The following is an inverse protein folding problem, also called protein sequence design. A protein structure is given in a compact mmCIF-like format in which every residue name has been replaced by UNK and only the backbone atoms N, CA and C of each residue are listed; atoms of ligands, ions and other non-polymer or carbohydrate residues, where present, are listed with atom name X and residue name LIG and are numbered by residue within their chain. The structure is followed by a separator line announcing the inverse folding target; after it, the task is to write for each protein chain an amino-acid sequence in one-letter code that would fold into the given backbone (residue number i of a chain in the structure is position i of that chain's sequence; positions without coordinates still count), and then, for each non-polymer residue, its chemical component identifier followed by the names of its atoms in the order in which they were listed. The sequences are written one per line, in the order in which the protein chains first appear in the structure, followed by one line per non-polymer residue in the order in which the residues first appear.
data_IF_378131245602
#
_entry.id   IF_378131245602
#
_cell.length_a   1.000
_cell.length_b   1.000
_cell.length_c   1.000
_cell.angle_alpha   90.00
_cell.angle_beta   90.00
_cell.angle_gamma   90.00
#
_symmetry.space_group_name_H-M   'P 1'
#
loop_
_entity.id
_entity.type
_entity.pdbx_description
1 polymer ?
#
# COMPACT_ATOMS: atom_id res chain seq x y z
N UNK A 1 -22.09 7.09 -1.19
CA UNK A 1 -20.70 7.21 -1.04
C UNK A 1 -20.06 6.80 -1.94
N UNK A 2 -18.45 6.90 -2.14
CA UNK A 2 -17.67 6.47 -3.20
C UNK A 2 -17.38 5.01 -3.24
N UNK A 3 -18.25 3.98 -3.91
CA UNK A 3 -17.95 2.75 -3.88
C UNK A 3 -16.34 1.78 -3.41
N UNK A 4 -16.19 1.02 -3.06
CA UNK A 4 -15.05 0.54 -2.95
C UNK A 4 -14.57 -0.58 -3.70
N UNK A 5 -15.55 -0.48 -5.08
CA UNK A 5 -15.00 -1.27 -6.21
C UNK A 5 -13.71 -0.79 -7.20
N UNK A 6 -13.45 -1.75 -7.53
CA UNK A 6 -11.72 -1.74 -8.50
C UNK A 6 -11.53 -0.61 -9.01
N UNK A 7 -12.05 0.22 -9.53
CA UNK A 7 -12.27 1.21 -10.30
C UNK A 7 -12.13 1.97 -9.31
N UNK A 8 -12.71 2.59 -8.21
CA UNK A 8 -12.77 3.15 -7.64
C UNK A 8 -11.36 3.56 -6.54
N UNK A 9 -10.71 2.18 -6.31
CA UNK A 9 -9.49 2.37 -5.98
C UNK A 9 -8.21 2.76 -6.79
N UNK A 10 -8.44 2.50 -8.32
CA UNK A 10 -7.02 2.88 -9.15
C UNK A 10 -7.30 4.38 -9.86
N UNK A 11 -9.00 5.03 -9.61
CA UNK A 11 -8.87 6.14 -9.41
C UNK A 11 -8.14 7.13 -8.30
N UNK A 12 -8.66 6.75 -7.49
CA UNK A 12 -7.96 7.20 -6.22
C UNK A 12 -6.42 7.39 -6.05
N UNK A 13 -6.10 6.49 -6.13
CA UNK A 13 -4.82 5.59 -6.15
C UNK A 13 -4.04 7.33 -7.49
N UNK A 14 -4.23 6.47 -8.41
CA UNK A 14 -4.04 7.23 -9.38
C UNK A 14 -4.00 9.17 -9.43
N UNK A 15 -5.01 9.38 -9.09
CA UNK A 15 -4.96 10.69 -8.90
C UNK A 15 -4.05 11.35 -7.90
N UNK A 16 -4.20 10.59 -6.41
CA UNK A 16 -2.84 11.01 -5.90
C UNK A 16 -1.33 10.68 -6.86
N UNK A 17 -1.15 9.93 -7.27
CA UNK A 17 -0.06 9.64 -8.27
C UNK A 17 0.46 10.88 -8.95
N UNK A 18 -0.36 11.61 -9.79
CA UNK A 18 -0.82 12.55 -10.50
C UNK A 18 -0.66 13.73 -9.83
N UNK A 19 -0.39 14.18 -8.73
CA UNK A 19 -0.46 15.43 -7.65
C UNK A 19 0.60 14.98 -7.01
N UNK A 20 1.33 13.97 -6.31
CA UNK A 20 2.23 13.83 -5.33
C UNK A 20 3.58 12.74 -6.37
N UNK A 21 3.39 12.49 -6.92
CA UNK A 21 4.16 11.56 -7.76
C UNK A 21 3.94 9.81 -7.50
N UNK A 22 4.29 9.16 -8.35
CA UNK A 22 4.80 7.85 -8.33
C UNK A 22 6.09 7.03 -7.26
N UNK A 23 5.62 7.05 -5.86
CA UNK A 23 6.37 6.16 -4.79
C UNK A 23 7.04 5.04 -5.20
N UNK A 24 8.19 5.00 -4.87
CA UNK A 24 8.81 3.87 -4.80
C UNK A 24 8.19 2.34 -4.15
N UNK A 25 7.50 2.69 -2.66
CA UNK A 25 7.31 2.02 -2.15
C UNK A 25 6.02 2.47 -1.56
N UNK A 26 4.52 1.30 -1.76
CA UNK A 26 3.38 1.85 -1.30
C UNK A 26 3.01 0.77 -0.05
N UNK A 27 3.01 1.08 1.32
CA UNK A 27 2.16 0.02 2.13
C UNK A 27 0.89 0.50 2.42
N UNK A 28 0.72 -0.62 2.61
CA UNK A 28 -1.38 -0.68 3.03
C UNK A 28 -1.68 -1.95 4.00
N UNK A 29 -2.80 -2.17 4.33
CA UNK A 29 -3.25 -3.12 4.88
C UNK A 29 -4.10 -4.01 4.01
N UNK A 30 -4.64 -5.23 4.78
CA UNK A 30 -4.53 -6.27 4.06
C UNK A 30 -6.54 -6.39 3.78
N UNK A 31 -7.02 -5.07 3.06
CA UNK A 31 -8.14 -4.84 2.64
C UNK A 31 -8.43 -5.00 1.12
N UNK A 32 -9.57 -6.66 1.06
CA UNK A 32 -9.57 -7.30 -0.01
C UNK A 32 -9.55 -6.57 -1.46
N UNK A 33 -10.48 -4.95 -0.98
CA UNK A 33 -10.01 -3.97 -2.48
C UNK A 33 -8.76 -3.51 -2.97
N UNK A 34 -7.64 -4.25 -2.01
CA UNK A 34 -6.26 -3.94 -2.31
C UNK A 34 -5.66 -5.35 -2.96
N UNK A 35 -5.87 -6.48 -2.67
CA UNK A 35 -5.08 -7.73 -2.90
C UNK A 35 -6.52 -8.80 -3.42
N UNK A 36 -7.73 -8.64 -3.47
CA UNK A 36 -8.70 -8.98 -4.80
C UNK A 36 -9.44 -9.73 -4.13
N UNK A 37 -10.19 -11.32 -4.42
CA UNK A 37 -10.98 -11.71 -3.30
C UNK A 37 -10.44 -13.01 -2.95
N UNK A 38 -11.00 -13.38 -1.43
CA UNK A 38 -10.65 -14.21 -0.80
C UNK A 38 -11.12 -15.54 -1.33
N UNK A 39 -11.79 -15.89 -1.90
CA UNK A 39 -12.35 -16.92 -2.90
C UNK A 39 -11.41 -17.15 -4.67
N UNK A 40 -10.92 -16.40 -4.61
CA UNK A 40 -9.65 -16.30 -5.74
C UNK A 40 -8.43 -16.00 -4.98
N UNK A 41 -8.16 -17.29 -4.26
CA UNK A 41 -6.41 -17.54 -3.37
C UNK A 41 -5.70 -17.11 -4.77
N UNK A 42 -4.54 -16.51 -4.75
CA UNK A 42 -3.46 -16.59 -5.80
C UNK A 42 -3.79 -15.43 -7.26
N UNK A 43 -5.35 -14.67 -6.94
CA UNK A 43 -5.68 -13.67 -8.02
C UNK A 43 -4.27 -12.20 -7.85
N UNK A 44 -4.30 -11.71 -8.90
CA UNK A 44 -3.57 -10.17 -8.48
C UNK A 44 -4.92 -9.49 -8.42
N UNK A 45 -5.13 -8.50 -6.92
CA UNK A 45 -5.98 -7.32 -7.57
C UNK A 45 -5.36 -6.06 -7.92
N UNK A 46 -6.90 -5.08 -8.45
CA UNK A 46 -6.49 -4.36 -8.81
C UNK A 46 -4.79 -3.31 -8.55
N UNK A 47 -5.15 -3.18 -6.93
CA UNK A 47 -3.77 -2.25 -7.02
C UNK A 47 -2.70 -3.11 -7.01
N UNK A 48 -2.38 -4.43 -6.73
CA UNK A 48 -1.26 -5.14 -7.00
C UNK A 48 -0.86 -4.88 -8.55
N UNK A 49 -1.73 -5.14 -9.46
CA UNK A 49 -1.89 -4.95 -10.63
C UNK A 49 -0.89 -3.31 -10.87
N UNK A 50 -1.64 -2.29 -10.69
CA UNK A 50 -1.21 -1.44 -11.04
C UNK A 50 0.16 -0.57 -10.43
N UNK A 51 0.62 -1.42 -9.49
CA UNK A 51 1.91 -1.17 -8.48
C UNK A 51 3.06 -1.87 -9.00
N UNK A 52 2.61 -3.17 -9.90
CA UNK A 52 3.47 -4.02 -10.82
C UNK A 52 3.58 -3.08 -12.03
N UNK A 53 2.58 -2.82 -12.74
CA UNK A 53 2.83 -1.99 -13.91
C UNK A 53 3.65 -0.42 -13.65
N UNK A 54 3.69 0.09 -12.59
CA UNK A 54 4.25 1.82 -12.42
C UNK A 54 5.90 1.09 -11.60
N UNK A 55 5.97 -0.49 -11.35
CA UNK A 55 7.45 -0.74 -10.91
C UNK A 55 6.94 -0.14 -9.18
N UNK A 56 5.98 0.25 -8.15
CA UNK A 56 6.42 0.18 -7.30
C UNK A 56 6.23 -0.51 -6.25
N UNK A 57 7.13 -0.60 -5.17
CA UNK A 57 7.37 -2.00 -4.30
C UNK A 57 5.72 -2.12 -3.48
N UNK A 58 5.02 -2.97 -3.54
CA UNK A 58 4.28 -2.84 -2.66
C UNK A 58 3.93 -3.88 -1.51
N UNK A 59 3.85 -3.01 -0.59
CA UNK A 59 4.01 -4.19 0.72
C UNK A 59 2.82 -3.84 1.70
N UNK A 60 1.73 -5.38 1.93
CA UNK A 60 1.30 -5.58 3.14
C UNK A 60 2.04 -5.73 4.53
N UNK A 61 1.25 -4.98 5.12
CA UNK A 61 0.96 -4.65 6.68
C UNK A 61 0.66 -5.91 7.48
N UNK A 62 1.65 -6.61 8.37
CA UNK A 62 0.89 -7.98 9.43
C UNK A 62 -0.65 -8.03 9.61
N UNK A 63 -1.37 -8.63 9.55
CA UNK A 63 -2.93 -8.92 9.44
C UNK A 63 -2.85 -8.15 11.32
N UNK A 64 -3.94 -7.37 11.09
CA UNK A 64 -4.65 -6.78 13.22
C UNK A 64 -3.18 -6.41 13.85
N UNK A 65 -2.59 -5.69 12.76
CA UNK A 65 -1.56 -4.77 13.57
C UNK A 65 -1.55 -3.19 12.92
N UNK A 66 -3.02 -2.58 13.62
CA UNK A 66 -3.44 -1.22 12.87
C UNK A 66 -2.41 -0.30 13.11
N UNK A 67 -1.59 -0.47 14.01
CA UNK A 67 -0.31 0.74 14.58
C UNK A 67 1.47 0.63 13.50
N UNK A 68 1.05 -0.27 13.08
CA UNK A 68 2.08 -0.43 11.58
C UNK A 68 1.35 0.83 10.65
N UNK A 69 0.63 0.90 10.76
CA UNK A 69 -0.42 2.35 9.73
C UNK A 69 -0.35 3.64 10.39
N UNK A 70 0.18 3.77 11.58
CA UNK A 70 0.44 4.87 12.62
C UNK A 70 0.59 6.20 12.11
N UNK A 71 1.43 6.31 10.98
CA UNK A 71 1.50 7.53 10.63
C UNK A 71 -0.04 8.25 9.99
N UNK A 72 -0.59 7.05 8.99
CA UNK A 72 -1.56 7.62 8.60
C UNK A 72 -2.47 7.76 9.51
N UNK A 73 -2.90 6.76 10.50
CA UNK A 73 -3.77 7.12 11.42
C UNK A 73 -4.07 8.38 11.92
N UNK A 74 -2.21 8.68 12.66
CA UNK A 74 -2.37 9.92 12.73
C UNK A 74 -2.26 11.11 12.07
N UNK A 75 -2.79 11.40 10.98
CA UNK A 75 -3.40 11.71 9.72
C UNK A 75 -4.56 12.04 9.37
N UNK A 76 -5.19 11.02 10.07
CA UNK A 76 -6.33 10.70 10.24
C UNK A 76 -7.15 11.48 11.29
N UNK A 77 -6.58 11.17 12.52
CA UNK A 77 -7.13 11.54 13.82
C UNK A 77 -7.13 13.05 13.00
N UNK A 78 -5.54 13.83 12.44
CA UNK A 78 -5.72 15.10 12.39
C UNK A 78 -6.48 15.88 11.79
N UNK A 79 -6.60 14.75 10.63
CA UNK A 79 -7.82 15.18 9.58
C UNK A 79 -9.18 15.59 10.36
N UNK A 80 -9.34 14.48 10.83
CA UNK A 80 -10.86 14.69 11.81
C UNK A 80 -10.93 15.92 12.77
N UNK A 81 -10.12 15.56 13.28
CA UNK A 81 -10.18 16.68 14.97
C UNK A 81 -9.34 18.28 14.31
N UNK A 82 -8.79 18.67 13.72
CA UNK A 82 -8.45 20.14 12.70
C UNK A 82 -8.97 20.60 11.84
N UNK A 83 -9.84 19.35 10.84
CA UNK A 83 -10.57 19.60 9.70
C UNK A 83 -12.35 19.43 10.11
N UNK A 84 -12.30 18.14 9.89
CA UNK A 84 -13.85 17.75 9.77
C UNK A 84 -15.02 18.34 10.65
N UNK A 85 -14.50 18.00 11.92
CA UNK A 85 -15.00 18.38 13.33
C UNK A 85 -15.38 19.78 13.32
N UNK A 86 -14.36 20.75 12.45
CA UNK A 86 -14.51 22.55 12.82
C UNK A 86 -15.52 23.26 11.95
N UNK A 87 -15.73 22.56 10.55
CA UNK A 87 -16.02 22.83 9.37
C UNK A 87 -17.42 22.72 9.15
N UNK A 88 -18.27 22.81 9.12
CA UNK A 88 -19.93 22.16 8.64
C UNK A 88 -19.64 22.35 6.68
N UNK A 89 -19.87 20.60 6.63
CA UNK A 89 -19.83 20.76 5.18
C UNK A 89 -21.28 20.30 4.23
N UNK A 90 -21.37 21.24 2.95
CA UNK A 90 -22.90 21.73 3.02
C UNK A 90 -23.37 20.95 1.82
N UNK A 91 -21.71 20.41 0.73
CA UNK A 91 -21.67 19.58 -0.44
C UNK A 91 -20.67 19.16 -0.93
N UNK A 92 -20.32 17.94 -1.38
CA UNK A 92 -19.27 17.20 -1.81
C UNK A 92 -17.94 18.44 -2.32
N UNK A 93 -18.73 19.24 -3.66
CA UNK A 93 -17.13 20.02 -4.12
C UNK A 93 -16.91 20.95 -2.84
N UNK A 94 -17.44 21.61 -2.32
CA UNK A 94 -17.34 22.07 -0.70
C UNK A 94 -15.80 21.31 -0.23
N UNK A 95 -16.36 19.83 0.24
CA UNK A 95 -15.34 18.90 0.75
C UNK A 95 -14.48 18.84 0.10
N UNK A 96 -14.50 18.86 -0.87
CA UNK A 96 -13.36 18.52 -1.95
C UNK A 96 -11.84 19.54 -1.89
N UNK A 97 -12.81 20.57 -1.89
CA UNK A 97 -12.14 22.19 -2.16
C UNK A 97 -11.43 22.34 -0.93
N UNK A 98 -11.98 22.18 0.22
CA UNK A 98 -11.40 22.77 1.47
C UNK A 98 -10.85 21.59 2.18
N UNK A 99 -10.62 19.65 1.74
CA UNK A 99 -9.56 19.12 2.03
C UNK A 99 -8.48 19.28 1.81
N UNK A 100 -8.31 19.62 -0.33
CA UNK A 100 -6.73 20.09 -0.69
C UNK A 100 -6.26 21.60 0.02
N UNK A 101 -7.25 22.19 0.53
CA UNK A 101 -6.78 23.49 1.70
C UNK A 101 -6.01 23.03 2.88
N UNK A 102 -6.84 22.03 3.21
CA UNK A 102 -5.96 21.29 4.60
C UNK A 102 -4.79 20.25 4.42
N UNK A 103 -4.93 19.94 3.19
CA UNK A 103 -3.96 19.42 2.55
C UNK A 103 -2.20 19.71 1.91
N UNK A 104 -2.66 21.15 1.53
CA UNK A 104 -1.88 22.38 1.35
C UNK A 104 -0.98 22.72 2.83
N UNK A 105 -1.68 23.21 3.39
CA UNK A 105 -1.34 23.64 4.28
C UNK A 105 -0.28 22.77 6.04
N UNK A 106 -1.47 21.59 5.71
CA UNK A 106 -0.69 20.47 6.86
C UNK A 106 0.51 20.22 5.83
N UNK A 107 0.99 20.08 4.83
CA UNK A 107 2.20 19.64 3.96
C UNK A 107 2.94 20.94 4.27
N UNK A 108 2.43 21.93 4.09
CA UNK A 108 3.79 23.26 5.02
C UNK A 108 3.84 23.94 5.69
N UNK A 109 2.77 23.43 6.74
CA UNK A 109 3.34 23.51 7.77
C UNK A 109 3.78 22.59 9.74
N UNK A 110 3.24 21.57 8.90
CA UNK A 110 2.95 19.84 10.33
C UNK A 110 4.78 19.80 10.16
N UNK A 111 4.69 19.85 11.34
CA UNK A 111 6.22 18.69 11.43
C UNK A 111 6.31 17.60 11.41
N UNK A 112 7.32 16.61 11.16
CA UNK A 112 7.15 15.64 11.65
C UNK A 112 8.65 15.06 12.15
N UNK A 113 8.28 14.05 13.78
CA UNK A 113 9.62 13.93 13.78
C UNK A 113 10.34 13.19 12.94
N UNK A 114 10.01 12.04 12.51
CA UNK A 114 10.72 11.10 11.09
C UNK A 114 11.25 11.59 10.14
N UNK A 115 10.95 12.64 10.14
CA UNK A 115 11.61 13.70 8.83
C UNK A 115 12.50 14.71 9.21
N UNK A 116 12.45 14.74 11.01
CA UNK A 116 13.59 15.39 11.85
C UNK A 116 13.22 16.98 11.65
N UNK A 117 11.83 16.93 11.88
CA UNK A 117 11.21 17.99 12.27
C UNK A 117 10.74 18.81 10.72
N UNK A 118 11.20 18.53 10.17
CA UNK A 118 10.78 19.10 8.21
C UNK A 118 9.34 18.91 8.13
N UNK A 119 8.51 19.64 7.65
CA UNK A 119 7.66 19.97 6.58
C UNK A 119 7.23 18.71 5.51
N UNK A 120 6.52 18.02 5.39
CA UNK A 120 6.35 17.38 3.80
C UNK A 120 7.36 17.70 3.16
N UNK A 121 6.77 19.16 2.29
CA UNK A 121 6.85 19.99 1.45
C UNK A 121 8.71 20.18 1.25
N UNK A 122 9.48 20.50 2.42
CA UNK A 122 10.74 21.01 2.69
C UNK A 122 11.60 19.62 2.42
N UNK A 123 11.20 18.16 3.19
CA UNK A 123 11.58 16.81 3.24
C UNK A 123 11.25 16.41 1.40
N UNK A 124 10.73 17.05 0.80
CA UNK A 124 10.23 16.68 -0.71
C UNK A 124 11.30 17.97 -1.73
N UNK A 125 11.36 18.64 -1.00
CA UNK A 125 12.24 19.90 -1.69
C UNK A 125 13.72 19.83 -1.54
N UNK A 126 14.38 19.26 -0.52
CA UNK A 126 15.66 18.30 0.25
C UNK A 126 16.23 16.91 -0.62
N UNK A 127 15.02 16.34 -1.24
CA UNK A 127 15.42 14.98 -1.89
C UNK A 127 16.01 15.29 -3.43
N UNK A 128 17.47 14.40 -3.23
CA UNK A 128 17.98 13.93 -4.34
C UNK A 128 17.16 13.67 -5.55
N UNK A 129 16.41 12.45 -5.67
CA UNK A 129 15.87 11.99 -6.34
C UNK A 129 14.34 12.87 -7.29
N UNK A 130 14.38 12.98 -8.55
CA UNK A 130 12.79 13.82 -8.91
C UNK A 130 12.28 12.73 -8.92
N UNK A 131 11.49 13.73 -8.53
CA UNK A 131 9.78 12.75 -8.55
C UNK A 131 9.41 12.23 -10.10
N UNK A 132 8.98 11.26 -9.90
CA UNK A 132 8.45 10.46 -10.93
C UNK A 132 6.52 10.86 -11.51
N UNK A 133 5.89 11.28 -12.59
CA UNK A 133 4.73 11.43 -12.51
C UNK A 133 4.15 10.71 -13.64
N UNK A 134 2.71 9.92 -13.39
CA UNK A 134 2.03 9.50 -14.34
C UNK A 134 1.63 10.19 -15.82
N UNK A 135 1.30 9.46 -17.01
CA UNK A 135 0.88 10.43 -17.58
C UNK A 135 -0.79 10.99 -17.41
N UNK A 136 -1.81 11.56 -17.86
CA UNK A 136 -3.08 11.94 -17.93
C UNK A 136 -3.45 11.02 -18.24
N UNK A 137 -3.21 10.85 -19.42
CA UNK A 137 -3.22 10.02 -20.92
C UNK A 137 -3.68 8.11 -20.34
N UNK A 138 -2.80 7.73 -19.34
CA UNK A 138 -2.72 6.86 -19.03
C UNK A 138 -3.17 6.01 -17.75
N UNK A 139 -4.86 6.79 -17.28
CA UNK A 139 -5.44 6.73 -16.74
C UNK A 139 -6.00 4.94 -16.55
N UNK A 140 -5.52 4.49 -15.24
CA UNK A 140 -5.76 3.20 -14.94
C UNK A 140 -7.19 2.78 -15.46
N UNK A 141 -8.38 1.65 -16.19
CA UNK A 141 -9.35 1.06 -16.10
C UNK A 141 -9.55 -0.29 -15.69
N UNK A 142 -10.09 -0.73 -15.26
CA UNK A 142 -10.34 -2.21 -14.35
C UNK A 142 -11.25 -2.36 -15.42
N UNK A 143 -11.16 -3.97 -15.87
CA UNK A 143 -9.70 -4.68 -15.62
C UNK A 143 -8.29 -4.08 -16.14
N UNK A 144 -7.50 -4.22 -15.32
CA UNK A 144 -5.98 -3.92 -15.29
C UNK A 144 -5.54 -5.39 -16.45
N UNK A 145 -4.46 -5.14 -17.52
CA UNK A 145 -3.74 -6.14 -17.39
C UNK A 145 -2.92 -7.17 -16.30
N UNK A 146 -2.91 -8.16 -16.59
CA UNK A 146 -2.10 -8.59 -15.91
C UNK A 146 -0.33 -8.68 -15.92
N UNK A 147 0.40 -7.88 -15.02
CA UNK A 147 1.34 -7.91 -14.73
C UNK A 147 2.47 -9.30 -15.44
N UNK A 148 3.14 -9.43 -16.08
CA UNK A 148 4.61 -11.12 -16.21
C UNK A 148 5.41 -11.01 -15.75
N UNK A 149 5.62 -9.94 -14.74
CA UNK A 149 6.90 -9.88 -13.69
C UNK A 149 6.42 -8.71 -12.46
N UNK A 150 7.58 -8.44 -11.62
CA UNK A 150 7.82 -7.73 -10.35
C UNK A 150 7.47 -8.66 -9.51
N UNK A 151 7.76 -8.24 -8.31
CA UNK A 151 6.85 -8.98 -6.95
C UNK A 151 6.08 -7.68 -6.12
N UNK A 152 5.55 -8.03 -5.21
CA UNK A 152 4.93 -7.94 -3.74
C UNK A 152 5.14 -8.26 -2.98
N UNK A 153 4.84 -7.88 -1.56
CA UNK A 153 5.55 -8.30 -0.61
C UNK A 153 4.39 -8.16 0.92
N UNK A 154 4.36 -9.35 1.46
CA UNK A 154 3.86 -9.77 2.93
C UNK A 154 4.15 -9.74 3.64
N UNK A 155 4.22 -8.71 4.90
CA UNK A 155 5.01 -8.84 6.33
C UNK A 155 4.02 -9.50 7.17
N UNK A 156 4.69 -11.21 8.08
CA UNK A 156 4.11 -11.62 8.34
C UNK A 156 4.53 -12.15 9.60
N UNK A 157 4.37 -12.03 11.13
CA UNK A 157 4.32 -13.07 12.49
C UNK A 157 4.12 -14.30 12.22
N UNK A 158 4.92 -14.87 12.26
CA UNK A 158 5.04 -16.67 12.27
C UNK A 158 4.86 -16.98 14.00
N UNK A 159 4.10 -17.80 14.08
CA UNK A 159 3.74 -17.98 15.90
C UNK A 159 3.93 -20.02 16.24
N UNK A 160 3.91 -19.79 17.07
CA UNK A 160 4.32 -21.06 17.77
C UNK A 160 3.35 -22.18 16.83
N UNK A 161 2.84 -22.13 15.77
CA UNK A 161 2.31 -23.00 15.17
C UNK A 161 2.74 -23.24 13.83
N UNK A 162 3.73 -22.58 13.62
CA UNK A 162 4.80 -22.31 12.13
C UNK A 162 4.04 -22.24 11.13
N UNK A 163 2.82 -21.65 11.03
CA UNK A 163 1.73 -21.28 10.01
C UNK A 163 2.05 -20.10 9.53
N UNK A 164 2.15 -19.67 8.23
CA UNK A 164 2.52 -18.63 6.87
C UNK A 164 1.31 -18.65 6.12
N UNK A 165 0.09 -17.30 6.61
CA UNK A 165 -1.18 -16.90 6.05
C UNK A 165 -0.97 -15.90 4.62
N UNK A 166 -0.96 -16.36 3.81
CA UNK A 166 -1.07 -15.61 2.32
C UNK A 166 -2.70 -15.49 1.68
N UNK A 167 -3.09 -14.53 2.36
CA UNK A 167 -4.90 -14.11 1.88
C UNK A 167 -5.57 -15.28 1.74
N UNK A 168 -5.29 -16.08 3.23
CA UNK A 168 -6.12 -17.40 3.70
C UNK A 168 -5.56 -18.51 2.84
N UNK A 169 -4.28 -18.55 2.52
CA UNK A 169 -3.66 -19.70 2.05
C UNK A 169 -2.77 -19.94 2.81
N UNK A 170 -2.45 -21.11 3.62
CA UNK A 170 -1.41 -21.57 4.47
C UNK A 170 -0.30 -22.34 4.29
N UNK A 171 1.00 -21.86 4.74
CA UNK A 171 2.43 -22.61 3.79
C UNK A 171 2.95 -22.87 5.54
N UNK A 172 3.47 -23.95 5.25
CA UNK A 172 4.73 -24.41 6.66
C UNK A 172 5.61 -23.23 6.78
N UNK A 173 5.93 -22.49 7.62
CA UNK A 173 7.11 -22.02 8.07
C UNK A 173 7.98 -22.87 8.77
N UNK A 174 9.36 -22.50 8.21
CA UNK A 174 10.65 -23.15 8.83
C UNK A 174 10.83 -22.35 10.40
N UNK A 175 11.04 -23.74 11.33
CA UNK A 175 11.35 -23.83 12.79
C UNK A 175 12.02 -22.19 13.46
N UNK A 176 12.94 -21.81 12.62
CA UNK A 176 13.96 -20.70 12.70
C UNK A 176 12.93 -19.25 13.26
N UNK A 177 11.94 -19.25 12.15
CA UNK A 177 10.81 -18.26 12.01
C UNK A 177 10.03 -18.03 13.21
N UNK A 178 10.00 -19.27 14.14
CA UNK A 178 8.63 -19.07 15.26
C UNK A 178 9.52 -18.01 16.22
N UNK A 179 8.13 -16.75 16.01
CA UNK A 179 7.95 -16.01 16.76
C UNK A 179 8.81 -14.09 16.39
N UNK A 180 8.93 -14.69 15.12
CA UNK A 180 9.65 -13.54 13.79
C UNK A 180 8.64 -12.77 12.70
N UNK A 181 8.91 -12.06 12.55
CA UNK A 181 8.31 -11.25 11.43
C UNK A 181 9.25 -11.98 9.99
N UNK A 182 8.69 -12.63 9.03
CA UNK A 182 9.36 -12.71 7.83
C UNK A 182 8.41 -11.77 6.96
N UNK A 183 9.44 -11.59 6.02
CA UNK A 183 9.02 -11.08 4.39
C UNK A 183 8.62 -12.15 3.91
N UNK A 184 7.35 -12.19 3.57
CA UNK A 184 7.06 -13.21 2.20
C UNK A 184 6.29 -12.49 1.23
N UNK A 185 7.82 -12.48 -0.02
CA UNK A 185 7.45 -11.97 -1.11
C UNK A 185 6.89 -12.69 -2.78
N UNK A 186 6.18 -12.68 -3.19
CA UNK A 186 5.24 -13.07 -4.24
C UNK A 186 6.39 -12.54 -5.56
N UNK A 187 6.78 -13.49 -6.11
CA UNK A 187 7.31 -13.09 -7.68
C UNK A 187 6.61 -13.46 -8.52
N UNK A 188 6.34 -12.64 -8.89
CA UNK A 188 4.75 -12.96 -10.73
C UNK A 188 5.83 -13.65 -11.64
N UNK A 189 6.98 -13.35 -12.05
CA UNK A 189 7.75 -13.99 -13.42
C UNK A 189 7.99 -15.58 -13.11
N UNK A 190 8.64 -15.80 -11.52
CA UNK A 190 8.98 -17.23 -11.55
C UNK A 190 7.76 -17.87 -10.60
N UNK A 191 6.56 -17.64 -10.24
CA UNK A 191 5.35 -17.72 -9.89
C UNK A 191 5.82 -18.72 -8.96
N UNK A 192 6.61 -17.93 -7.82
CA UNK A 192 7.04 -18.90 -6.34
C UNK A 192 6.81 -17.34 -4.93
N UNK A 193 6.65 -18.18 -4.23
CA UNK A 193 6.35 -17.59 -2.95
C UNK A 193 7.92 -17.71 -2.23
N UNK A 194 8.54 -16.77 -2.01
CA UNK A 194 9.86 -16.88 -1.53
C UNK A 194 9.84 -16.43 0.09
N UNK A 195 10.37 -17.03 0.77
CA UNK A 195 10.73 -16.71 2.28
C UNK A 195 11.52 -16.06 3.17
N UNK A 196 11.67 -14.78 3.49
CA UNK A 196 12.51 -14.26 3.91
C UNK A 196 12.77 -13.90 5.65
N UNK A 197 13.76 -13.89 6.08
CA UNK A 197 13.88 -14.19 7.72
C UNK A 197 15.10 -12.61 7.77
N UNK A 198 14.70 -11.59 7.70
CA UNK A 198 15.66 -10.57 7.91
C UNK A 198 16.14 -10.29 6.49
N UNK A 199 17.33 -10.55 6.16
CA UNK A 199 17.47 -10.24 4.63
C UNK A 199 17.85 -11.99 4.02
N UNK A 200 17.81 -12.92 4.57
CA UNK A 200 18.05 -14.18 4.34
C UNK A 200 16.96 -15.30 3.67
N UNK A 201 17.17 -15.29 2.27
CA UNK A 201 15.96 -16.44 2.18
C UNK A 201 15.98 -17.95 2.94
N UNK A 202 14.66 -18.05 3.34
CA UNK A 202 14.96 -19.53 4.33
C UNK A 202 13.85 -20.15 3.85
N UNK A 203 13.01 -20.12 3.02
CA UNK A 203 11.88 -21.03 2.21
C UNK A 203 11.53 -20.51 1.08
N UNK A 204 11.33 -21.49 0.04
CA UNK A 204 10.52 -21.02 -1.45
C UNK A 204 9.15 -21.77 -1.53
N UNK A 205 8.53 -21.69 -2.00
CA UNK A 205 7.57 -22.74 -2.49
C UNK A 205 6.28 -22.29 -3.80
N UNK A 206 6.26 -23.00 -4.64
CA UNK A 206 5.94 -22.78 -5.79
C UNK A 206 4.46 -22.01 -5.28
N UNK A 207 3.67 -20.87 -6.46
CA UNK A 207 2.53 -19.97 -5.65
C UNK A 207 2.52 -19.99 -7.23
N UNK A 208 1.31 -20.40 -7.69
CA UNK A 208 1.01 -20.22 -9.43
C UNK A 208 -0.07 -19.22 -9.03
N UNK A 209 -0.01 -18.32 -10.11
CA UNK A 209 -0.58 -16.93 -9.85
C UNK A 209 -1.69 -17.55 -11.14
N UNK A 210 -3.06 -16.96 -10.49
CA UNK A 210 -4.43 -17.78 -11.39
C UNK A 210 -4.21 -16.25 -12.71
N UNK A 211 -4.36 -16.50 -13.77
CA UNK A 211 -4.56 -16.06 -15.18
C UNK A 211 -6.46 -15.25 -15.07
#
# INVERSE_FOLDING_TARGET
MPSKAAQSVLDAVYALWLRMGIPENLQVDNELAFYGSPTHPRGMGPLIRLCLRYGVNLWFIPPSEPWRNGLVEKFNDHYQQKFLDKVTMVSMPQLRKESLAFEHRHKSTYRYSKIKGKTPLKALADMEKKLVFPSKSDAPRHPLDKPEEGCYHLVRFIRSNLRLDIFGEIFPAPPETQYEYVVATIDVKEQKLKLFLDTVQVEEYKYQLRH
#
